data_IF_368495633408
#
_entry.id   IF_368495633408
#
_cell.length_a   1.000
_cell.length_b   1.000
_cell.length_c   1.000
_cell.angle_alpha   90.00
_cell.angle_beta   90.00
_cell.angle_gamma   90.00
#
_symmetry.space_group_name_H-M   'P 1'
#
loop_
_entity.id
_entity.type
_entity.pdbx_description
1 polymer ?
#
# COMPACT_ATOMS: atom_id res chain seq x y z
N UNK A 1 18.51 1.96 5.38
CA UNK A 1 17.74 2.86 5.16
C UNK A 1 16.94 2.72 6.42
N UNK A 2 16.26 1.30 6.58
CA UNK A 2 14.87 1.20 7.83
C UNK A 2 16.02 1.20 8.92
N UNK A 3 16.75 0.80 9.04
CA UNK A 3 17.44 1.47 10.54
C UNK A 3 17.40 2.63 11.29
N UNK A 4 17.78 3.54 10.45
CA UNK A 4 18.37 4.86 10.60
C UNK A 4 17.64 5.64 10.36
N UNK A 5 16.27 5.29 9.57
CA UNK A 5 15.40 6.36 8.91
C UNK A 5 14.14 6.06 9.70
N UNK A 6 13.43 4.76 9.25
CA UNK A 6 12.34 4.31 9.26
C UNK A 6 11.71 3.70 10.73
N UNK A 7 12.65 3.15 11.31
CA UNK A 7 12.53 2.81 12.82
C UNK A 7 12.44 4.19 13.48
N UNK A 8 13.31 4.99 13.44
CA UNK A 8 13.28 5.75 14.23
C UNK A 8 11.58 6.72 14.51
N UNK A 9 11.83 6.87 12.60
CA UNK A 9 10.11 8.27 12.72
C UNK A 9 8.85 7.18 13.09
N UNK A 10 9.14 5.58 12.82
CA UNK A 10 7.64 5.22 13.36
C UNK A 10 7.91 5.19 15.24
N UNK A 11 9.01 5.04 15.67
CA UNK A 11 9.37 5.46 16.91
C UNK A 11 8.35 6.42 17.67
N UNK A 12 8.86 7.19 16.86
CA UNK A 12 8.53 9.02 17.10
C UNK A 12 6.85 9.52 16.87
N UNK A 13 6.54 8.81 15.89
CA UNK A 13 5.06 9.34 15.88
C UNK A 13 3.86 8.10 16.51
N UNK A 14 4.76 6.87 16.63
CA UNK A 14 3.58 5.92 17.43
C UNK A 14 2.72 6.39 18.48
N UNK A 15 1.82 5.83 18.74
CA UNK A 15 0.99 5.80 20.37
C UNK A 15 1.78 5.07 20.92
N UNK A 16 2.51 5.99 21.89
CA UNK A 16 2.90 5.50 23.34
C UNK A 16 2.53 4.57 24.09
N UNK A 17 1.27 4.51 24.28
CA UNK A 17 0.86 2.98 24.79
C UNK A 17 0.44 1.96 24.74
N UNK A 18 0.74 2.09 23.03
CA UNK A 18 0.62 0.73 22.29
C UNK A 18 2.43 0.18 21.94
N UNK A 19 3.36 0.55 22.79
CA UNK A 19 5.02 0.27 22.55
C UNK A 19 5.01 -1.37 22.44
N UNK A 20 3.85 -1.77 23.46
CA UNK A 20 3.57 -3.46 23.33
C UNK A 20 3.05 -3.91 22.21
N UNK A 21 2.64 -3.25 21.37
CA UNK A 21 2.23 -4.32 20.17
C UNK A 21 3.33 -4.66 19.21
N UNK A 22 3.59 -5.77 18.68
CA UNK A 22 4.27 -5.94 17.39
C UNK A 22 3.85 -5.12 16.10
N UNK A 23 4.81 -4.30 15.27
CA UNK A 23 4.32 -3.63 14.28
C UNK A 23 5.11 -4.22 13.04
N UNK A 24 4.43 -4.82 12.10
CA UNK A 24 4.83 -4.97 11.21
C UNK A 24 4.73 -4.05 9.72
N UNK A 25 6.43 -3.93 9.60
CA UNK A 25 6.80 -2.77 8.35
C UNK A 25 6.68 -4.33 7.02
N UNK A 26 5.33 -3.81 6.10
CA UNK A 26 5.76 -4.23 4.51
C UNK A 26 6.52 -3.49 3.99
N UNK A 27 7.58 -4.44 3.24
CA UNK A 27 8.43 -4.28 2.36
C UNK A 27 7.42 -4.31 0.20
N UNK A 28 7.80 -3.24 -0.22
CA UNK A 28 7.79 -4.04 -1.67
C UNK A 28 8.52 -5.04 -1.82
N UNK A 29 8.56 -6.23 -2.88
CA UNK A 29 8.96 -6.81 -3.61
C UNK A 29 10.34 -6.67 -4.62
N UNK A 30 11.39 -5.60 -4.21
CA UNK A 30 12.31 -5.62 -4.43
C UNK A 30 13.34 -6.04 -4.09
N UNK A 31 14.71 -6.45 -4.51
CA UNK A 31 15.27 -7.40 -3.90
C UNK A 31 16.20 -7.15 -2.31
N UNK A 32 15.95 -7.97 -1.39
CA UNK A 32 16.23 -7.85 -0.41
C UNK A 32 17.25 -6.89 0.20
N UNK A 33 17.87 -5.75 -0.11
CA UNK A 33 18.87 -5.28 1.16
C UNK A 33 18.85 -5.71 2.74
N UNK A 34 18.35 -5.76 2.98
CA UNK A 34 18.08 -6.87 4.02
C UNK A 34 17.75 -8.20 4.60
N UNK A 35 18.43 -9.36 4.96
CA UNK A 35 18.17 -10.65 5.51
C UNK A 35 16.80 -10.59 6.13
N UNK A 36 15.65 -11.25 6.19
CA UNK A 36 14.59 -11.74 6.82
C UNK A 36 14.96 -12.02 8.29
N UNK A 37 15.71 -12.08 9.25
CA UNK A 37 16.51 -12.36 9.67
C UNK A 37 17.67 -11.49 10.57
N UNK A 38 17.70 -10.39 9.63
CA UNK A 38 19.04 -9.48 10.11
C UNK A 38 18.69 -8.61 11.51
N UNK A 39 19.93 -9.06 12.34
CA UNK A 39 19.78 -8.71 13.82
C UNK A 39 20.19 -7.38 13.84
N UNK A 40 20.64 -6.72 13.16
CA UNK A 40 20.39 -5.06 13.51
C UNK A 40 19.19 -4.62 13.24
N UNK A 41 18.17 -5.39 12.28
CA UNK A 41 16.97 -4.24 12.44
C UNK A 41 16.15 -4.96 13.66
N UNK A 42 16.05 -6.31 14.16
CA UNK A 42 15.89 -6.45 15.32
C UNK A 42 15.73 -5.93 16.66
N UNK A 43 17.19 -5.40 16.91
CA UNK A 43 18.51 -4.95 17.45
C UNK A 43 17.75 -3.38 17.64
N UNK A 44 17.61 -3.10 16.70
CA UNK A 44 16.98 -1.64 16.60
C UNK A 44 15.54 -1.40 16.33
N UNK A 45 14.68 -2.47 16.30
CA UNK A 45 12.98 -2.42 16.08
C UNK A 45 12.88 -2.70 17.79
N UNK A 46 13.53 -3.40 19.14
CA UNK A 46 13.17 -3.96 20.29
C UNK A 46 14.00 -3.18 21.20
N UNK A 47 14.71 -1.58 21.10
CA UNK A 47 15.22 -1.12 21.64
C UNK A 47 14.29 -0.15 21.74
N UNK A 48 14.32 0.94 23.48
CA UNK A 48 13.27 1.64 24.04
C UNK A 48 12.15 1.42 24.44
N UNK A 49 12.12 0.08 25.09
CA UNK A 49 10.97 -0.51 25.62
C UNK A 49 9.79 -0.82 24.29
N UNK A 50 10.79 -1.29 23.20
CA UNK A 50 9.25 -1.45 21.98
C UNK A 50 9.68 -3.44 22.02
N UNK A 51 8.29 -3.79 21.64
CA UNK A 51 8.43 -5.22 21.79
C UNK A 51 8.37 -6.35 20.78
N UNK A 52 8.24 -5.54 19.51
CA UNK A 52 9.06 -5.49 18.20
C UNK A 52 8.69 -4.62 16.80
N UNK A 53 9.57 -4.37 15.73
CA UNK A 53 9.32 -3.75 14.79
C UNK A 53 9.86 -5.00 14.16
N UNK A 54 8.82 -5.78 13.58
CA UNK A 54 9.06 -6.53 12.71
C UNK A 54 9.12 -6.13 10.90
N UNK A 55 10.12 -6.74 9.90
CA UNK A 55 10.13 -6.36 8.96
C UNK A 55 9.13 -7.42 7.54
N UNK A 56 8.04 -7.53 7.63
CA UNK A 56 7.65 -8.51 7.14
C UNK A 56 7.59 -8.25 5.67
N UNK A 57 8.41 -8.98 4.76
CA UNK A 57 8.91 -8.69 3.15
C UNK A 57 8.05 -10.30 3.38
N UNK A 58 7.22 -9.93 1.38
CA UNK A 58 6.00 -10.35 1.05
C UNK A 58 6.53 -12.41 1.07
N UNK A 59 6.46 -13.02 2.23
CA UNK A 59 7.59 -14.49 1.78
C UNK A 59 5.86 -15.35 1.79
N UNK A 60 5.55 -14.93 0.53
CA UNK A 60 4.66 -16.30 0.62
C UNK A 60 5.55 -17.45 0.20
N UNK A 61 5.95 -18.49 0.68
CA UNK A 61 7.37 -19.40 0.53
C UNK A 61 7.10 -20.48 -0.73
N UNK A 62 7.27 -20.00 -1.73
CA UNK A 62 7.17 -20.21 -3.04
C UNK A 62 8.73 -21.22 -2.87
N UNK A 63 9.00 -22.19 -2.67
CA UNK A 63 10.22 -22.60 -2.91
C UNK A 63 10.35 -23.46 -4.18
N UNK A 64 10.55 -22.66 -5.04
CA UNK A 64 10.67 -23.39 -6.73
C UNK A 64 9.43 -22.65 -7.16
N UNK A 65 10.00 -22.81 -8.98
CA UNK A 65 8.56 -22.15 -9.68
C UNK A 65 7.33 -23.29 -9.90
N UNK A 66 7.42 -24.36 -8.81
CA UNK A 66 6.29 -25.17 -9.01
C UNK A 66 4.81 -24.36 -8.27
N UNK A 67 5.80 -24.32 -6.91
CA UNK A 67 4.96 -23.74 -5.97
C UNK A 67 4.51 -22.57 -6.14
N UNK A 68 5.70 -21.45 -6.70
CA UNK A 68 4.74 -20.17 -7.09
C UNK A 68 3.82 -20.17 -8.44
N UNK A 69 3.75 -21.24 -9.13
CA UNK A 69 2.67 -20.80 -10.14
C UNK A 69 1.40 -21.93 -9.18
N UNK A 70 1.60 -22.60 -8.27
CA UNK A 70 0.52 -23.24 -7.57
C UNK A 70 -0.04 -21.85 -6.87
N UNK A 71 0.81 -20.99 -6.25
CA UNK A 71 0.33 -20.03 -5.25
C UNK A 71 -0.53 -19.04 -6.04
N UNK A 72 0.00 -18.39 -7.09
CA UNK A 72 -0.61 -17.68 -7.54
C UNK A 72 -1.98 -18.13 -8.23
N UNK A 73 -1.77 -19.48 -8.87
CA UNK A 73 -2.93 -19.74 -9.21
C UNK A 73 -4.25 -19.57 -8.34
N UNK A 74 -3.92 -20.37 -7.05
CA UNK A 74 -4.71 -20.17 -6.24
C UNK A 74 -4.97 -19.30 -5.82
N UNK A 75 -4.22 -17.56 -5.54
CA UNK A 75 -4.70 -16.43 -5.30
C UNK A 75 -5.36 -16.10 -6.22
N UNK A 76 -5.04 -16.39 -7.51
CA UNK A 76 -6.03 -16.03 -8.70
C UNK A 76 -7.95 -16.65 -9.09
N UNK A 77 -7.94 -18.09 -8.80
CA UNK A 77 -8.84 -18.29 -8.60
C UNK A 77 -10.01 -17.82 -7.07
N UNK A 78 -8.65 -17.31 -6.48
CA UNK A 78 -9.37 -17.15 -4.60
C UNK A 78 -10.29 -15.75 -4.99
N UNK A 79 -9.65 -14.38 -5.89
CA UNK A 79 -9.99 -13.23 -5.88
C UNK A 79 -11.35 -13.21 -6.69
N UNK A 80 -12.10 -12.39 -6.15
CA UNK A 80 -13.73 -12.08 -5.97
C UNK A 80 -13.95 -11.08 -7.18
N UNK A 81 -14.69 -11.20 -7.94
CA UNK A 81 -14.88 -10.05 -9.46
C UNK A 81 -15.71 -9.19 -8.75
N UNK A 82 -16.31 -8.89 -7.32
CA UNK A 82 -15.97 -7.76 -6.89
C UNK A 82 -14.68 -7.32 -5.97
N UNK A 83 -13.97 -8.06 -5.67
CA UNK A 83 -12.98 -7.40 -5.18
C UNK A 83 -12.30 -6.53 -6.03
N UNK A 84 -11.86 -6.98 -7.50
CA UNK A 84 -11.61 -6.63 -8.59
C UNK A 84 -12.13 -5.33 -9.05
N UNK A 85 -13.59 -5.55 -8.58
CA UNK A 85 -14.20 -3.91 -8.86
C UNK A 85 -14.03 -2.99 -7.58
N UNK A 86 -14.05 -3.35 -6.98
CA UNK A 86 -13.33 -2.16 -5.74
C UNK A 86 -12.23 -1.56 -5.91
N UNK A 87 -10.95 -2.84 -5.92
CA UNK A 87 -10.03 -2.06 -6.16
C UNK A 87 -9.99 -1.74 -7.50
N UNK A 88 -10.27 -1.21 -8.73
CA UNK A 88 -10.17 -0.94 -9.83
C UNK A 88 -10.70 0.28 -9.85
N UNK A 89 -12.43 0.44 -8.89
CA UNK A 89 -12.64 1.79 -9.13
C UNK A 89 -11.67 2.74 -7.72
N UNK A 90 -11.52 2.16 -6.65
CA UNK A 90 -10.15 3.11 -5.80
C UNK A 90 -8.94 3.04 -6.31
N UNK A 91 -8.32 2.67 -7.60
CA UNK A 91 -7.40 2.90 -8.46
C UNK A 91 -8.07 4.28 -9.41
N UNK A 92 -8.56 4.20 -9.84
CA UNK A 92 -9.52 5.44 -10.70
C UNK A 92 -9.07 6.51 -9.56
N UNK A 93 -10.35 6.30 -8.35
CA UNK A 93 -10.32 7.19 -7.25
C UNK A 93 -8.87 7.71 -7.32
N UNK A 94 -7.43 6.95 -6.87
CA UNK A 94 -6.00 7.60 -6.37
C UNK A 94 -5.50 8.54 -7.36
N UNK A 95 -6.08 7.82 -8.83
CA UNK A 95 -4.98 8.96 -10.24
C UNK A 95 -6.69 10.22 -10.18
N UNK A 96 -7.39 10.23 -9.85
CA UNK A 96 -8.19 11.52 -9.93
C UNK A 96 -7.54 12.61 -8.72
N UNK A 97 -7.47 11.78 -7.35
CA UNK A 97 -6.73 12.41 -6.33
C UNK A 97 -5.50 13.29 -6.35
N UNK A 98 -4.82 12.11 -7.70
CA UNK A 98 -3.00 12.53 -7.61
C UNK A 98 -3.52 13.45 -8.73
N UNK A 99 -4.32 13.64 -9.70
CA UNK A 99 -4.06 14.77 -10.87
C UNK A 99 -4.90 15.76 -10.02
N UNK A 100 -5.53 15.60 -9.01
CA UNK A 100 -6.03 17.08 -8.18
C UNK A 100 -4.78 17.53 -7.32
N UNK A 101 -3.92 16.30 -7.16
CA UNK A 101 -3.03 17.26 -6.10
C UNK A 101 -1.46 17.36 -6.84
N UNK A 102 -1.33 17.51 -8.19
CA UNK A 102 -0.32 17.92 -9.32
C UNK A 102 0.85 16.59 -9.23
N UNK A 103 0.08 15.41 -8.66
CA UNK A 103 0.94 14.16 -8.88
C UNK A 103 1.66 13.84 -7.49
N UNK A 104 1.22 14.55 -6.33
CA UNK A 104 1.40 14.58 -4.78
C UNK A 104 0.50 13.35 -4.64
N UNK A 105 1.05 13.20 -3.54
CA UNK A 105 0.33 12.00 -2.85
C UNK A 105 -0.22 12.33 -1.39
N UNK A 106 -0.39 13.71 -1.05
CA UNK A 106 -1.23 14.46 -0.11
C UNK A 106 -2.63 14.54 -0.18
N UNK A 107 -3.47 13.05 -0.78
CA UNK A 107 -4.58 13.03 -0.49
C UNK A 107 -5.04 12.11 0.71
N UNK A 108 -6.36 12.84 0.99
CA UNK A 108 -6.93 10.90 1.72
C UNK A 108 -7.68 10.57 0.83
N UNK A 109 -7.52 9.19 0.79
CA UNK A 109 -8.53 8.71 -0.38
C UNK A 109 -9.98 8.41 -0.17
N UNK A 110 -10.90 9.01 -1.13
CA UNK A 110 -12.21 9.21 -0.83
C UNK A 110 -12.74 7.64 -0.26
N UNK A 111 -13.53 7.62 0.32
CA UNK A 111 -14.30 6.55 0.90
C UNK A 111 -15.45 6.14 0.16
N UNK A 112 -16.06 5.74 -1.00
CA UNK A 112 -16.36 5.81 -2.17
C UNK A 112 -18.29 4.68 -1.85
N UNK A 113 -17.82 4.64 -0.31
CA UNK A 113 -19.02 4.06 -0.28
C UNK A 113 -19.38 2.21 -1.12
N UNK A 114 -18.40 2.02 -1.51
CA UNK A 114 -18.72 0.94 -2.63
C UNK A 114 -20.01 -0.10 -2.54
N UNK A 115 -19.76 -0.83 -1.14
CA UNK A 115 -20.54 -2.13 -0.58
C UNK A 115 -21.84 -1.42 -0.95
N UNK A 116 -22.15 -0.04 -0.45
CA UNK A 116 -23.47 0.76 -0.53
C UNK A 116 -24.12 0.54 -1.85
N UNK A 117 -23.48 1.23 -2.67
CA UNK A 117 -23.51 1.73 -4.08
C UNK A 117 -23.84 0.09 -4.99
N UNK A 118 -23.22 -0.74 -4.96
CA UNK A 118 -23.59 -2.38 -5.36
C UNK A 118 -24.68 -2.69 -4.15
N UNK A 119 -25.14 -2.70 -3.37
CA UNK A 119 -26.46 -3.06 -2.91
C UNK A 119 -27.56 -2.34 -3.47
N UNK A 120 -26.92 -1.14 -4.01
CA UNK A 120 -28.16 -0.13 -4.60
C UNK A 120 -28.74 -0.45 -5.81
N UNK A 121 -27.66 -1.30 -6.40
CA UNK A 121 -27.57 -1.09 -7.88
C UNK A 121 -27.07 -0.11 -8.59
N UNK A 122 -26.37 1.03 -7.77
CA UNK A 122 -25.69 2.04 -8.23
C UNK A 122 -24.46 2.30 -8.42
N UNK A 123 -23.95 1.04 -8.48
CA UNK A 123 -22.04 1.09 -8.32
C UNK A 123 -21.65 1.75 -9.73
N UNK A 124 -21.18 2.69 -10.04
CA UNK A 124 -20.41 3.05 -11.10
C UNK A 124 -19.28 2.06 -11.96
N UNK A 125 -19.35 1.40 -13.33
CA UNK A 125 -18.55 0.83 -14.05
C UNK A 125 -16.95 1.62 -13.84
N UNK A 126 -16.85 3.00 -14.14
CA UNK A 126 -15.94 3.92 -14.06
C UNK A 126 -15.98 5.24 -13.91
N UNK A 127 -15.15 5.68 -13.10
CA UNK A 127 -15.21 7.14 -12.49
C UNK A 127 -14.90 8.29 -13.59
N UNK A 128 -15.50 9.18 -14.13
CA UNK A 128 -15.13 10.63 -14.25
C UNK A 128 -14.53 11.06 -14.18
N UNK A 129 -13.39 11.94 -15.06
CA UNK A 129 -12.59 12.61 -15.29
C UNK A 129 -13.41 14.10 -15.35
N UNK A 130 -12.99 15.02 -14.73
CA UNK A 130 -13.72 16.31 -14.98
C UNK A 130 -12.41 16.95 -15.79
N UNK A 131 -13.08 17.76 -17.07
CA UNK A 131 -12.36 18.44 -18.30
C UNK A 131 -11.66 19.32 -17.62
N UNK A 132 -12.17 19.91 -16.86
CA UNK A 132 -11.24 21.71 -15.77
C UNK A 132 -9.85 20.91 -15.22
N UNK A 133 -10.26 20.00 -14.43
CA UNK A 133 -9.16 18.79 -13.74
C UNK A 133 -8.20 18.57 -14.40
N UNK A 134 -8.26 17.58 -15.83
CA UNK A 134 -7.59 16.68 -16.61
C UNK A 134 -6.72 18.22 -17.10
N UNK A 135 -7.35 19.65 -17.92
CA UNK A 135 -6.63 20.50 -18.24
C UNK A 135 -5.48 21.41 -17.32
N UNK A 136 -6.22 21.57 -16.23
CA UNK A 136 -4.95 21.70 -15.07
C UNK A 136 -4.15 20.69 -14.88
N UNK A 137 -4.25 19.97 -14.68
CA UNK A 137 -3.20 18.64 -14.85
C UNK A 137 -2.33 18.58 -15.73
N UNK A 138 -2.62 18.60 -16.85
CA UNK A 138 -1.89 18.38 -18.02
C UNK A 138 -1.08 19.47 -18.12
N UNK A 139 -1.44 21.19 -17.97
CA UNK A 139 -0.29 22.17 -17.60
C UNK A 139 1.07 22.08 -16.56
N UNK A 140 0.26 21.66 -15.33
CA UNK A 140 1.28 21.49 -14.26
C UNK A 140 2.33 20.45 -14.47
N UNK A 141 2.01 19.31 -15.18
CA UNK A 141 2.96 18.17 -15.62
C UNK A 141 3.65 18.67 -16.84
N UNK A 142 4.50 20.02 -16.81
CA UNK A 142 5.20 19.95 -17.66
C UNK A 142 6.60 18.90 -17.67
N UNK A 143 5.82 18.40 -18.67
CA UNK A 143 6.80 16.89 -19.56
C UNK A 143 8.69 17.96 -19.88
N UNK A 144 8.99 17.61 -19.27
CA UNK A 144 10.50 17.89 -19.20
C UNK A 144 10.90 17.06 -20.14
N UNK A 145 10.85 16.61 -21.51
CA UNK A 145 11.34 16.16 -22.39
C UNK A 145 12.73 16.61 -23.00
#
# INVERSE_FOLDING_TARGET
YIINKVIPAIKKVWPRGEKWKVIFIQQDNSKPHLSPNDTDVVAAGTSDGWTSVQSLQLRKGAHGIKMLVEAVTAAYEQISIETLENVFLSLQSVMLCALACNGGNEYKLPHSSKARLRRDGKLPETLACDGDLYQRAVKEVKWIF
#
